data_IF_963391773257
#
_entry.id   IF_963391773257
#
_cell.length_a   1.000
_cell.length_b   1.000
_cell.length_c   1.000
_cell.angle_alpha   90.00
_cell.angle_beta   90.00
_cell.angle_gamma   90.00
#
_symmetry.space_group_name_H-M   'P 1'
#
loop_
_entity.id
_entity.type
_entity.pdbx_description
1 polymer ?
#
# COMPACT_ATOMS: atom_id res chain seq x y z
N UNK A 1 31.25 -0.16 4.63
CA UNK A 1 29.92 -0.93 3.21
C UNK A 1 29.19 0.11 3.15
N UNK A 2 28.91 0.47 1.55
CA UNK A 2 27.54 1.37 1.24
C UNK A 2 26.14 0.74 1.92
N UNK A 3 25.38 0.97 2.98
CA UNK A 3 24.05 0.07 2.61
C UNK A 3 22.79 0.08 1.64
N UNK A 4 22.95 -0.93 1.02
CA UNK A 4 21.96 -1.42 -0.36
C UNK A 4 20.64 -0.38 0.35
N UNK A 5 20.32 0.12 -1.33
CA UNK A 5 19.30 0.65 -1.45
C UNK A 5 19.14 1.60 -0.31
N UNK A 6 19.91 2.30 -0.10
CA UNK A 6 20.31 3.96 1.09
C UNK A 6 19.60 5.21 0.37
N UNK A 7 19.67 5.57 -0.50
CA UNK A 7 19.27 6.60 -1.42
C UNK A 7 17.72 6.02 -1.84
N UNK A 8 17.76 5.25 -2.42
CA UNK A 8 16.19 4.77 -2.84
C UNK A 8 15.52 4.90 -1.69
N UNK A 9 15.68 4.34 -0.61
CA UNK A 9 14.97 4.42 0.55
C UNK A 9 14.36 5.69 1.67
N UNK A 10 15.78 6.75 1.15
CA UNK A 10 15.63 8.07 1.58
C UNK A 10 14.50 8.63 0.75
N UNK A 11 14.47 8.49 -0.64
CA UNK A 11 13.66 9.19 -1.70
C UNK A 11 12.59 9.18 -1.38
N UNK A 12 12.31 7.39 -1.42
CA UNK A 12 10.91 6.43 -1.65
C UNK A 12 9.61 7.08 0.05
N UNK A 13 10.97 7.40 1.15
CA UNK A 13 10.14 7.92 2.17
C UNK A 13 9.71 8.98 2.02
N UNK A 14 10.30 10.45 1.35
CA UNK A 14 10.20 11.88 1.10
C UNK A 14 8.79 11.94 0.09
N UNK A 15 9.25 11.28 -0.91
CA UNK A 15 8.48 10.83 -1.63
C UNK A 15 6.45 10.95 -1.10
N UNK A 16 6.59 9.57 -0.51
CA UNK A 16 5.31 8.84 0.43
C UNK A 16 4.99 10.02 1.27
N UNK A 17 5.85 10.68 2.11
CA UNK A 17 5.62 11.69 3.25
C UNK A 17 4.91 12.84 2.56
N UNK A 18 5.65 13.17 1.36
CA UNK A 18 4.59 14.27 0.36
C UNK A 18 3.06 13.87 -0.27
N UNK A 19 3.01 12.73 -0.54
CA UNK A 19 1.89 12.16 -0.67
C UNK A 19 0.74 11.98 0.36
N UNK A 20 1.11 11.49 1.53
CA UNK A 20 0.42 11.23 2.76
C UNK A 20 0.13 13.19 3.42
N UNK A 21 0.83 13.75 3.14
CA UNK A 21 0.44 15.27 3.55
C UNK A 21 -0.93 15.58 2.49
N UNK A 22 -0.34 15.55 1.18
CA UNK A 22 -1.32 15.73 0.58
C UNK A 22 -2.66 15.00 0.49
N UNK A 23 -2.62 13.61 0.71
CA UNK A 23 -4.02 13.16 0.46
C UNK A 23 -4.32 13.05 1.99
N UNK A 24 -3.97 13.92 3.11
CA UNK A 24 -4.58 13.61 4.74
C UNK A 24 -5.38 15.14 4.19
N UNK A 25 -4.78 16.44 3.35
CA UNK A 25 -5.22 17.85 3.18
C UNK A 25 -6.74 17.44 2.04
N UNK A 26 -6.62 16.03 1.15
CA UNK A 26 -7.80 16.02 0.20
C UNK A 26 -9.25 15.26 1.67
N UNK A 27 -8.58 14.32 2.24
CA UNK A 27 -9.44 13.78 3.26
C UNK A 27 -10.26 14.35 3.85
N UNK A 28 -8.88 15.18 4.71
CA UNK A 28 -9.95 16.16 5.88
C UNK A 28 -10.89 17.16 5.22
N UNK A 29 -10.58 17.56 3.67
CA UNK A 29 -11.36 18.62 3.09
C UNK A 29 -12.78 18.02 3.11
N UNK A 30 -12.64 16.88 2.64
CA UNK A 30 -13.77 15.68 2.27
C UNK A 30 -14.95 15.19 3.25
N UNK A 31 -14.30 14.69 4.20
CA UNK A 31 -14.80 14.36 5.98
C UNK A 31 -15.65 15.45 6.64
N UNK A 32 -14.78 16.86 6.62
CA UNK A 32 -15.39 18.45 6.76
C UNK A 32 -16.46 19.02 6.20
N UNK A 33 -16.47 18.91 5.04
CA UNK A 33 -17.46 19.62 4.28
C UNK A 33 -18.49 18.48 4.05
N UNK A 34 -18.92 17.67 4.91
CA UNK A 34 -19.87 16.63 4.76
C UNK A 34 -20.25 16.32 2.81
N UNK A 35 -19.36 16.64 1.78
CA UNK A 35 -19.31 16.38 0.57
C UNK A 35 -19.65 15.39 -0.06
N UNK A 36 -19.83 13.89 0.73
CA UNK A 36 -20.19 12.41 0.25
C UNK A 36 -21.65 12.49 -0.02
N UNK A 37 -21.93 12.88 -1.42
CA UNK A 37 -23.10 12.92 -1.87
C UNK A 37 -22.59 11.51 -2.65
N UNK A 38 -23.23 10.40 -1.63
CA UNK A 38 -23.48 8.69 -2.32
C UNK A 38 -23.38 8.76 -3.53
N UNK A 39 -21.58 8.71 -4.29
CA UNK A 39 -21.74 7.77 -5.72
C UNK A 39 -20.77 8.96 -6.12
N UNK A 40 -20.65 10.16 -5.69
CA UNK A 40 -19.34 11.04 -6.21
C UNK A 40 -17.94 10.77 -5.42
N UNK A 41 -17.26 9.57 -6.53
CA UNK A 41 -15.92 9.23 -6.66
C UNK A 41 -14.66 10.13 -7.01
N UNK A 42 -14.95 11.72 -7.55
CA UNK A 42 -14.21 12.35 -7.90
C UNK A 42 -13.56 12.88 -6.57
N UNK A 43 -13.68 13.12 -5.56
CA UNK A 43 -12.29 13.74 -4.73
C UNK A 43 -11.41 12.51 -4.23
N UNK A 44 -11.73 11.68 -4.45
CA UNK A 44 -10.52 10.25 -4.22
C UNK A 44 -9.70 10.36 -5.30
N UNK A 45 -10.31 10.35 -6.49
CA UNK A 45 -9.63 10.46 -7.91
C UNK A 45 -8.95 11.67 -7.99
N UNK A 46 -8.79 12.80 -7.36
CA UNK A 46 -7.81 13.98 -7.55
C UNK A 46 -7.05 13.65 -6.70
N UNK A 47 -6.97 13.12 -5.46
CA UNK A 47 -6.30 12.57 -4.58
C UNK A 47 -5.36 11.73 -5.11
N UNK A 48 -5.42 10.17 -5.32
CA UNK A 48 -4.93 9.61 -6.23
C UNK A 48 -4.01 10.16 -7.52
N UNK A 49 -4.36 10.97 -8.52
CA UNK A 49 -3.58 11.34 -9.23
C UNK A 49 -2.75 12.65 -8.93
N UNK A 50 -3.07 13.17 -7.98
CA UNK A 50 -1.86 14.52 -7.49
C UNK A 50 -1.06 13.55 -6.38
N UNK A 51 -1.29 12.42 -5.64
CA UNK A 51 -0.54 11.63 -5.22
C UNK A 51 0.30 11.04 -6.13
N UNK A 52 0.26 10.72 -7.13
CA UNK A 52 0.97 9.54 -8.11
C UNK A 52 1.79 11.09 -8.79
N UNK A 53 1.38 11.94 -9.10
CA UNK A 53 2.45 13.13 -10.04
C UNK A 53 3.16 13.86 -8.97
N UNK A 54 2.79 13.83 -7.70
CA UNK A 54 4.02 14.09 -6.92
C UNK A 54 4.95 12.72 -6.20
N UNK A 55 4.79 11.88 -6.19
CA UNK A 55 5.68 10.40 -5.95
C UNK A 55 6.40 10.24 -7.24
N UNK A 56 5.82 10.26 -8.61
CA UNK A 56 6.03 10.21 -9.82
C UNK A 56 7.70 11.08 -10.43
N UNK A 57 7.31 12.33 -9.98
CA UNK A 57 7.90 13.61 -9.94
C UNK A 57 9.14 13.89 -8.59
N UNK A 58 8.68 12.84 -8.04
CA UNK A 58 10.21 13.01 -6.48
C UNK A 58 11.01 11.78 -7.61
N UNK A 59 10.60 10.83 -7.82
CA UNK A 59 11.24 9.54 -8.24
C UNK A 59 12.06 9.85 -10.05
N UNK A 60 11.35 10.14 -10.46
CA UNK A 60 11.77 10.98 -11.83
C UNK A 60 13.17 12.15 -11.38
N UNK A 61 13.43 12.44 -10.90
CA UNK A 61 14.48 13.56 -10.26
C UNK A 61 15.66 12.76 -9.99
N UNK A 62 15.05 11.65 -8.72
CA UNK A 62 16.09 10.89 -8.12
C UNK A 62 16.98 9.68 -9.08
N UNK A 63 15.93 9.09 -9.94
CA UNK A 63 16.15 8.34 -11.13
C UNK A 63 15.05 8.38 -11.80
N UNK A 64 15.94 8.86 -12.90
CA UNK A 64 15.31 9.59 -14.65
C UNK A 64 15.01 8.21 -15.81
N UNK A 65 16.12 7.01 -15.31
CA UNK A 65 16.01 5.72 -16.01
C UNK A 65 14.89 5.20 -15.49
N UNK A 66 14.72 4.49 -14.08
CA UNK A 66 13.75 3.76 -13.35
C UNK A 66 12.35 3.63 -13.84
N UNK A 67 11.53 2.97 -14.52
CA UNK A 67 10.38 2.52 -15.04
C UNK A 67 9.45 2.74 -13.77
N UNK A 68 8.41 3.28 -13.91
CA UNK A 68 6.85 2.82 -12.59
C UNK A 68 5.84 2.43 -13.33
N UNK A 69 5.62 1.40 -12.59
CA UNK A 69 4.30 0.93 -12.75
C UNK A 69 3.28 1.40 -11.89
N UNK A 70 2.53 2.68 -11.81
CA UNK A 70 1.62 3.60 -11.32
C UNK A 70 0.28 2.57 -11.56
N UNK A 71 -0.90 2.85 -10.49
CA UNK A 71 -2.34 2.64 -10.98
C UNK A 71 -2.73 3.42 -11.84
N UNK A 72 -2.58 4.95 -12.09
CA UNK A 72 -3.04 5.80 -12.58
C UNK A 72 -2.57 6.30 -13.87
N UNK A 73 -3.44 6.70 -14.87
CA UNK A 73 -2.81 7.08 -16.13
C UNK A 73 -3.95 8.22 -16.65
N UNK A 74 -3.07 9.25 -17.21
CA UNK A 74 -3.22 10.54 -17.65
C UNK A 74 -4.27 11.47 -18.86
N UNK A 75 -5.01 10.01 -19.77
CA UNK A 75 -6.04 9.73 -20.31
C UNK A 75 -6.78 10.54 -20.60
N UNK A 76 -7.61 10.85 -19.69
CA UNK A 76 -9.05 11.37 -19.26
C UNK A 76 -8.44 12.83 -19.38
N UNK A 77 -7.76 12.94 -17.98
CA UNK A 77 -6.79 14.28 -17.73
C UNK A 77 -6.64 15.44 -18.94
N UNK A 78 -5.41 14.72 -20.10
CA UNK A 78 -5.35 15.05 -21.13
C UNK A 78 -6.78 15.79 -22.30
N UNK A 79 -8.24 15.25 -22.01
CA UNK A 79 -9.05 15.74 -22.84
C UNK A 79 -9.60 16.68 -22.26
N UNK A 80 -10.34 17.55 -23.35
CA UNK A 80 -11.13 18.71 -22.46
C UNK A 80 -11.76 18.65 -21.31
N UNK A 81 -12.70 17.75 -21.86
CA UNK A 81 -13.53 16.92 -20.40
C UNK A 81 -13.16 16.85 -18.95
N UNK A 82 -11.23 16.60 -18.86
CA UNK A 82 -11.04 16.64 -17.82
C UNK A 82 -10.65 17.67 -17.33
N UNK A 83 -10.81 18.79 -18.29
CA UNK A 83 -9.85 19.89 -17.48
C UNK A 83 -9.87 20.75 -16.09
N UNK A 84 -11.51 20.49 -15.63
CA UNK A 84 -11.73 20.84 -14.32
C UNK A 84 -10.73 19.78 -13.02
N UNK A 85 -10.87 18.95 -13.36
CA UNK A 85 -10.01 17.97 -12.46
C UNK A 85 -8.77 17.48 -12.67
N UNK A 86 -8.04 17.98 -13.62
CA UNK A 86 -6.60 18.16 -14.22
C UNK A 86 -6.14 19.64 -13.62
N UNK A 87 -6.98 20.67 -13.21
CA UNK A 87 -6.16 22.10 -12.67
C UNK A 87 -6.76 21.67 -11.42
N UNK A 88 -7.50 21.48 -10.42
CA UNK A 88 -7.26 20.42 -9.47
C UNK A 88 -6.61 20.03 -9.21
N UNK A 89 -6.05 18.76 -9.58
CA UNK A 89 -4.91 17.73 -9.61
C UNK A 89 -3.19 18.75 -9.92
N UNK A 90 -3.38 20.00 -10.54
CA UNK A 90 -2.08 20.19 -10.88
C UNK A 90 -1.81 21.21 -9.38
N UNK A 91 -2.85 21.70 -9.01
CA UNK A 91 -2.55 22.89 -7.99
C UNK A 91 -2.55 21.59 -6.91
N UNK A 92 -3.22 20.94 -6.32
CA UNK A 92 -2.55 20.21 -5.04
C UNK A 92 -1.27 19.21 -5.09
N UNK A 93 -1.17 18.89 -6.32
CA UNK A 93 0.54 18.61 -6.80
C UNK A 93 1.32 19.53 -6.82
N UNK A 94 1.17 20.50 -6.90
CA UNK A 94 2.16 22.07 -6.67
C UNK A 94 1.86 22.23 -5.10
N UNK A 95 1.32 22.25 -4.61
CA UNK A 95 0.74 22.70 -3.32
C UNK A 95 1.85 21.83 -2.35
N UNK A 96 1.77 20.23 -3.10
CA UNK A 96 2.56 19.15 -1.94
C UNK A 96 4.04 19.55 -2.09
N UNK A 97 4.63 19.91 -3.57
CA UNK A 97 5.76 19.81 -4.22
C UNK A 97 6.57 21.06 -3.54
N UNK A 98 6.19 22.17 -3.48
CA UNK A 98 5.86 23.66 -3.43
C UNK A 98 6.02 23.98 -1.91
N UNK A 99 5.56 23.43 -1.12
CA UNK A 99 5.24 23.87 0.42
C UNK A 99 6.96 23.43 0.95
N UNK A 100 6.93 23.98 1.86
CA UNK A 100 7.96 24.49 2.86
C UNK A 100 8.92 23.02 3.41
N UNK A 101 10.22 23.30 3.03
CA UNK A 101 11.13 21.70 3.25
C UNK A 101 10.77 20.84 4.61
N UNK A 102 10.73 20.31 4.78
CA UNK A 102 10.72 19.45 5.86
C UNK A 102 11.60 18.13 6.22
N UNK A 103 11.18 17.53 7.12
CA UNK A 103 12.65 16.72 7.60
C UNK A 103 12.34 15.29 6.29
N UNK A 104 13.48 15.09 5.90
CA UNK A 104 14.03 14.32 4.98
C UNK A 104 13.63 14.54 3.72
N UNK A 105 13.29 15.42 2.84
CA UNK A 105 13.13 16.50 2.27
C UNK A 105 14.44 16.82 1.41
N UNK A 106 14.16 16.86 -0.25
CA UNK A 106 15.89 17.28 -0.77
C UNK A 106 15.30 18.57 -2.04
N UNK A 107 15.65 19.07 -2.12
CA UNK A 107 15.77 20.30 -3.30
C UNK A 107 16.15 19.20 -4.58
N UNK A 108 16.67 18.10 -4.09
CA UNK A 108 17.53 17.61 -5.49
C UNK A 108 16.79 16.62 -6.02
N UNK A 109 15.25 16.52 -5.63
CA UNK A 109 14.78 15.52 -5.66
C UNK A 109 13.55 16.36 -6.19
N UNK A 110 13.39 17.53 -6.45
CA UNK A 110 12.29 18.25 -6.89
C UNK A 110 11.43 18.96 -5.68
N UNK A 111 11.47 19.03 -4.40
CA UNK A 111 10.73 18.92 -3.61
C UNK A 111 11.29 20.39 -2.86
N UNK A 112 10.20 21.03 -2.53
CA UNK A 112 10.10 22.48 -1.64
C UNK A 112 10.15 23.71 -2.78
N UNK A 113 10.42 25.01 -1.83
CA UNK A 113 9.54 26.35 -2.83
C UNK A 113 10.23 25.98 -4.14
N UNK A 114 9.87 26.69 -5.33
CA UNK A 114 10.61 27.02 -6.20
C UNK A 114 10.29 25.47 -7.06
N UNK A 115 9.60 24.52 -6.51
CA UNK A 115 9.67 23.24 -7.35
C UNK A 115 8.78 23.05 -7.86
N UNK A 116 7.85 23.87 -8.27
CA UNK A 116 6.41 23.99 -9.27
C UNK A 116 6.67 23.21 -10.38
N UNK A 117 5.48 22.70 -11.00
CA UNK A 117 5.80 21.60 -12.24
C UNK A 117 4.63 22.44 -13.27
N UNK A 118 4.66 22.52 -14.22
CA UNK A 118 3.63 22.83 -15.83
C UNK A 118 2.71 21.30 -15.34
N UNK A 119 1.84 22.16 -16.13
CA UNK A 119 0.60 20.51 -16.07
C UNK A 119 1.46 20.17 -16.98
N UNK A 120 1.52 20.04 -18.07
CA UNK A 120 2.13 19.24 -19.01
C UNK A 120 3.23 18.26 -18.05
N UNK A 121 3.80 18.46 -17.49
CA UNK A 121 5.18 18.22 -16.75
C UNK A 121 4.49 17.37 -15.41
N UNK A 122 3.24 17.54 -15.08
CA UNK A 122 2.47 16.63 -13.86
C UNK A 122 1.87 15.72 -14.67
N UNK A 123 1.14 15.76 -15.70
CA UNK A 123 0.55 14.96 -16.67
C UNK A 123 1.44 13.72 -16.96
N UNK A 124 2.56 14.02 -17.76
CA UNK A 124 3.80 13.44 -18.05
C UNK A 124 4.38 12.33 -16.67
N UNK A 125 3.84 13.13 -15.19
CA UNK A 125 4.46 12.21 -14.39
C UNK A 125 3.65 11.26 -14.22
N UNK A 126 2.41 11.73 -14.00
CA UNK A 126 1.02 10.81 -14.07
C UNK A 126 1.83 9.17 -15.02
N UNK A 127 1.61 9.47 -16.09
CA UNK A 127 1.48 8.71 -17.33
C UNK A 127 3.10 7.97 -17.19
N UNK A 128 4.11 8.58 -16.50
CA UNK A 128 4.89 7.62 -16.44
C UNK A 128 5.22 6.01 -15.50
N UNK A 129 3.50 6.25 -14.77
CA UNK A 129 2.78 4.80 -14.45
C UNK A 129 2.89 3.69 -15.48
N UNK A 130 2.28 4.22 -16.97
CA UNK A 130 2.19 3.06 -17.60
C UNK A 130 3.10 1.78 -18.04
N UNK A 131 4.17 1.72 -17.11
CA UNK A 131 5.10 0.84 -17.69
C UNK A 131 4.21 -0.27 -17.17
N UNK A 132 4.43 -1.86 -18.38
CA UNK A 132 3.70 -2.94 -17.89
C UNK A 132 4.53 -3.53 -17.04
N UNK A 133 5.58 -3.17 -16.21
CA UNK A 133 6.00 -3.98 -15.27
C UNK A 133 6.84 -5.20 -16.14
N UNK A 134 7.92 -6.29 -15.40
CA UNK A 134 8.26 -7.17 -16.47
C UNK A 134 9.46 -7.99 -15.36
N UNK A 135 9.55 -9.51 -16.06
CA UNK A 135 10.72 -10.16 -14.95
C UNK A 135 12.42 -9.46 -14.27
N UNK A 136 12.85 -8.68 -15.11
CA UNK A 136 14.04 -8.25 -15.54
C UNK A 136 14.10 -6.97 -15.52
N UNK A 137 15.09 -6.58 -14.70
CA UNK A 137 15.72 -5.13 -14.50
C UNK A 137 14.86 -4.73 -13.42
N UNK A 138 14.91 -3.24 -13.58
CA UNK A 138 14.93 -2.42 -12.41
C UNK A 138 13.19 -1.42 -12.35
N UNK A 139 12.22 -1.44 -11.50
CA UNK A 139 11.36 -1.03 -11.86
C UNK A 139 10.37 -0.40 -9.93
N UNK A 140 9.87 1.20 -10.26
CA UNK A 140 9.06 0.86 -9.09
C UNK A 140 7.48 0.91 -9.38
N UNK A 141 6.64 0.44 -8.18
CA UNK A 141 5.18 0.38 -8.13
C UNK A 141 4.67 1.35 -7.22
N UNK A 142 3.49 2.19 -7.91
CA UNK A 142 3.16 2.83 -6.93
C UNK A 142 1.48 2.59 -6.77
N UNK A 143 0.93 2.46 -5.71
CA UNK A 143 -0.44 2.80 -5.15
C UNK A 143 -0.65 3.94 -4.42
N UNK A 144 -1.37 5.04 -4.88
CA UNK A 144 -1.41 6.18 -4.72
C UNK A 144 -2.67 6.42 -3.29
N UNK A 145 -3.47 5.80 -3.57
CA UNK A 145 -4.16 5.73 -2.39
C UNK A 145 -4.88 4.04 -2.23
N UNK A 146 -4.40 3.72 -1.82
CA UNK A 146 -4.37 2.10 -1.30
C UNK A 146 -5.72 2.25 -0.54
N UNK A 147 -6.98 1.57 -0.91
CA UNK A 147 -8.04 1.67 0.18
C UNK A 147 -9.09 2.55 -0.02
N UNK A 148 -9.36 3.18 -1.78
CA UNK A 148 -10.15 4.11 -1.65
C UNK A 148 -11.50 4.03 -1.62
N UNK A 149 -12.14 3.11 -0.89
CA UNK A 149 -13.45 3.13 -0.26
C UNK A 149 -13.47 3.32 1.40
N UNK A 150 -12.50 2.68 1.84
CA UNK A 150 -11.88 3.45 2.91
C UNK A 150 -11.69 4.57 2.78
N UNK A 151 -10.63 5.34 2.35
CA UNK A 151 -10.81 6.93 2.10
C UNK A 151 -12.15 7.37 1.80
N UNK A 152 -12.61 6.99 1.14
CA UNK A 152 -14.52 7.87 1.29
C UNK A 152 -15.73 7.45 2.07
N UNK A 153 -14.96 6.39 3.28
CA UNK A 153 -15.96 6.53 4.19
C UNK A 153 -15.20 6.90 5.58
N UNK A 154 -14.10 7.86 5.20
CA UNK A 154 -13.37 8.46 6.49
C UNK A 154 -12.89 7.63 6.90
N UNK A 155 -12.15 6.26 6.96
CA UNK A 155 -11.93 5.36 7.73
C UNK A 155 -9.75 4.81 7.07
N UNK A 156 -9.40 3.66 6.79
CA UNK A 156 -7.86 3.70 6.86
C UNK A 156 -7.42 3.57 5.29
N UNK A 157 -6.97 3.86 4.64
CA UNK A 157 -6.60 3.97 3.78
C UNK A 157 -4.53 3.97 3.47
N UNK A 158 -3.76 3.95 2.57
CA UNK A 158 -2.84 3.91 2.18
C UNK A 158 -1.63 4.25 1.44
N UNK A 159 -0.86 5.10 1.19
CA UNK A 159 0.05 5.63 0.28
C UNK A 159 1.13 4.68 0.09
N UNK A 160 1.38 3.55 -1.08
CA UNK A 160 1.98 2.70 -0.95
C UNK A 160 2.79 2.65 -2.50
N UNK A 161 3.74 2.83 -2.02
CA UNK A 161 5.46 2.67 -3.23
C UNK A 161 6.56 1.43 -2.66
N UNK A 162 6.82 1.04 -3.81
CA UNK A 162 7.88 0.01 -3.77
C UNK A 162 8.86 -0.35 -4.80
N UNK A 163 9.93 -0.94 -4.73
CA UNK A 163 10.93 -0.96 -5.80
C UNK A 163 11.41 -2.57 -5.29
N UNK A 164 11.45 -2.79 -7.46
CA UNK A 164 11.30 -4.25 -7.71
C UNK A 164 12.59 -4.37 -8.54
N UNK A 165 13.59 -5.23 -8.42
CA UNK A 165 14.17 -5.44 -9.16
C UNK A 165 14.48 -7.25 -9.54
N UNK A 166 14.52 -7.61 -10.75
CA UNK A 166 14.39 -8.58 -11.31
C UNK A 166 13.08 -9.44 -10.41
N UNK A 167 12.06 -9.17 -10.53
CA UNK A 167 10.72 -9.59 -9.95
C UNK A 167 10.79 -9.69 -8.61
N UNK A 168 11.96 -9.36 -7.90
CA UNK A 168 12.27 -9.46 -6.18
C UNK A 168 11.96 -7.65 -5.59
N UNK A 169 10.91 -7.96 -4.99
CA UNK A 169 11.24 -6.29 -3.73
C UNK A 169 11.85 -6.41 -3.31
N UNK A 170 13.13 -5.05 -3.55
CA UNK A 170 14.03 -4.34 -2.52
C UNK A 170 13.56 -4.03 -2.10
N UNK A 171 12.47 -2.70 -1.93
CA UNK A 171 12.37 -1.69 -0.73
C UNK A 171 10.34 -1.75 -0.91
N UNK A 172 9.96 -1.80 0.07
CA UNK A 172 8.79 -1.22 0.50
C UNK A 172 8.60 0.21 1.42
N UNK A 173 7.62 1.20 1.00
CA UNK A 173 7.24 1.79 2.10
C UNK A 173 5.71 2.07 1.59
N UNK A 174 5.46 2.28 2.95
CA UNK A 174 3.56 2.34 3.45
C UNK A 174 3.55 3.26 3.97
N UNK A 175 3.02 4.70 3.50
CA UNK A 175 2.54 5.58 4.55
C UNK A 175 1.05 5.62 4.92
N UNK A 176 0.50 5.34 6.18
CA UNK A 176 -0.62 4.98 6.65
C UNK A 176 -0.95 6.33 7.42
N UNK A 177 -1.88 7.21 6.50
CA UNK A 177 -2.11 8.17 7.37
C UNK A 177 -2.84 8.64 8.65
N UNK A 178 -4.16 8.03 8.43
CA UNK A 178 -5.04 7.40 9.39
C UNK A 178 -4.75 6.76 10.55
N UNK A 179 -3.68 6.13 10.64
CA UNK A 179 -3.18 4.67 11.83
C UNK A 179 -2.47 5.21 12.76
N UNK A 180 -3.50 4.54 13.77
CA UNK A 180 -2.53 5.31 15.24
C UNK A 180 -1.25 5.17 15.29
N UNK A 181 -0.53 5.76 15.71
CA UNK A 181 0.82 5.51 16.05
C UNK A 181 1.34 4.51 17.08
N UNK A 182 0.95 4.17 17.85
CA UNK A 182 0.82 2.94 19.17
C UNK A 182 -1.00 2.85 19.30
N UNK A 183 -2.03 1.68 18.73
CA UNK A 183 -2.85 1.37 19.55
C UNK A 183 -2.83 1.51 20.79
N UNK A 184 -2.09 0.98 21.62
CA UNK A 184 -1.79 1.20 23.64
C UNK A 184 -1.65 2.24 23.53
N UNK A 185 -1.15 3.45 23.42
CA UNK A 185 -0.67 4.75 24.05
C UNK A 185 -1.52 5.96 22.43
N UNK A 186 -3.07 6.08 22.17
CA UNK A 186 -4.05 6.71 20.97
C UNK A 186 -3.28 7.74 21.38
N UNK A 187 -2.99 8.75 22.44
CA UNK A 187 -2.50 9.81 22.73
C UNK A 187 -1.37 10.78 21.96
N UNK A 188 -0.63 9.57 21.71
CA UNK A 188 0.49 9.52 20.25
C UNK A 188 0.08 10.42 19.04
N UNK A 189 -1.35 9.72 18.72
CA UNK A 189 -2.10 10.51 17.71
C UNK A 189 -1.83 9.80 16.48
N UNK A 190 -2.22 9.93 15.33
CA UNK A 190 -1.73 9.44 14.05
C UNK A 190 -0.85 9.36 12.90
N UNK A 191 -0.24 8.43 11.72
CA UNK A 191 0.10 9.08 10.96
C UNK A 191 1.47 8.21 11.02
N UNK A 192 1.55 7.34 10.39
CA UNK A 192 3.15 6.61 10.29
C UNK A 192 3.36 5.98 8.71
N UNK A 193 5.02 5.49 8.93
CA UNK A 193 5.32 5.23 7.60
C UNK A 193 6.25 3.95 8.16
N UNK A 194 5.50 2.68 6.95
CA UNK A 194 6.34 1.69 7.41
C UNK A 194 7.59 1.43 6.55
N UNK A 195 8.36 0.93 6.41
CA UNK A 195 9.62 0.81 5.67
C UNK A 195 10.60 -0.31 6.20
N UNK A 196 10.53 -1.08 4.80
CA UNK A 196 11.40 -2.22 4.73
C UNK A 196 12.14 -2.00 3.58
N UNK A 197 13.96 -3.09 4.17
CA UNK A 197 14.72 -3.30 2.64
C UNK A 197 15.02 -4.18 3.23
N UNK A 198 15.30 -5.08 1.53
CA UNK A 198 15.30 -6.75 1.80
C UNK A 198 16.68 -6.76 2.24
N UNK A 199 16.64 -7.55 3.53
CA UNK A 199 18.04 -8.10 4.20
C UNK A 199 18.52 -6.78 5.38
N UNK A 200 17.40 -6.26 5.93
CA UNK A 200 17.65 -4.47 6.59
C UNK A 200 16.53 -4.94 7.57
N UNK A 201 15.83 -5.71 7.74
CA UNK A 201 14.82 -5.73 8.77
C UNK A 201 13.74 -4.71 8.55
N UNK A 202 12.54 -4.67 9.09
CA UNK A 202 11.14 -3.32 9.25
C UNK A 202 11.31 -2.83 9.79
N UNK A 203 10.90 -1.36 9.95
CA UNK A 203 10.55 -0.36 10.82
C UNK A 203 9.32 0.67 10.33
N UNK A 204 9.24 1.09 11.64
CA UNK A 204 8.14 2.30 11.77
C UNK A 204 8.38 3.50 12.33
N UNK A 205 8.09 4.64 11.09
CA UNK A 205 8.65 6.00 11.33
C UNK A 205 7.26 6.53 11.43
N UNK A 206 7.33 7.50 12.41
CA UNK A 206 5.73 8.61 12.56
C UNK A 206 6.19 9.80 11.35
N UNK A 207 4.83 9.93 10.17
CA UNK A 207 4.66 10.66 9.26
C UNK A 207 5.02 12.25 9.60
N UNK A 208 5.01 12.75 10.72
CA UNK A 208 5.69 13.66 11.35
C UNK A 208 6.88 14.02 11.80
N UNK A 209 7.82 12.35 11.64
CA UNK A 209 8.97 12.54 12.34
C UNK A 209 10.29 11.50 11.62
N UNK A 210 11.08 11.66 12.34
CA UNK A 210 12.00 10.15 12.28
C UNK A 210 12.53 9.41 13.26
N UNK A 211 11.61 8.82 14.24
CA UNK A 211 11.86 8.06 15.37
C UNK A 211 11.92 6.64 14.48
N UNK A 212 13.19 5.75 14.27
CA UNK A 212 12.34 4.63 13.66
C UNK A 212 12.49 3.24 14.88
N UNK A 213 11.35 2.85 15.00
CA UNK A 213 10.79 1.58 15.57
C UNK A 213 11.04 0.25 15.09
N UNK A 214 11.86 -0.51 15.28
CA UNK A 214 11.98 -1.82 14.63
C UNK A 214 10.38 -2.47 14.48
N UNK A 215 10.26 -3.26 13.66
CA UNK A 215 9.26 -4.17 14.07
C UNK A 215 9.44 -5.71 13.63
N UNK A 216 8.96 -6.20 14.49
CA UNK A 216 9.01 -8.19 14.66
C UNK A 216 7.20 -8.38 14.83
N UNK A 217 6.87 -9.45 13.51
CA UNK A 217 5.54 -10.04 14.05
C UNK A 217 6.12 -10.43 15.54
N UNK A 218 5.20 -11.04 16.41
CA UNK A 218 5.13 -11.98 17.58
C UNK A 218 4.69 -13.61 17.27
N UNK A 219 5.23 -14.36 18.00
CA UNK A 219 4.49 -15.33 18.19
C UNK A 219 3.55 -15.01 18.92
N UNK A 220 2.09 -15.39 18.58
CA UNK A 220 1.03 -15.64 18.80
C UNK A 220 0.98 -17.21 19.92
N UNK A 221 0.18 -16.95 20.84
CA UNK A 221 -0.61 -17.90 21.47
C UNK A 221 -1.74 -18.30 20.83
N UNK A 222 -2.40 -19.53 20.85
CA UNK A 222 -3.79 -20.18 19.96
C UNK A 222 -4.83 -18.94 20.43
N UNK A 223 -5.16 -18.21 21.76
CA UNK A 223 -6.34 -17.36 22.04
C UNK A 223 -6.01 -15.98 21.86
N UNK A 224 -4.92 -16.06 21.18
CA UNK A 224 -3.93 -14.61 20.80
C UNK A 224 -4.56 -14.05 18.93
N UNK A 225 -4.83 -15.39 18.44
CA UNK A 225 -4.69 -15.43 16.70
C UNK A 225 -5.89 -14.95 16.75
N UNK A 226 -5.78 -13.83 15.72
CA UNK A 226 -7.00 -13.04 15.23
C UNK A 226 -6.63 -12.97 13.42
N UNK A 227 -7.68 -12.26 12.78
CA UNK A 227 -7.27 -12.05 11.25
C UNK A 227 -7.67 -10.61 11.27
N UNK A 228 -6.40 -9.74 10.13
CA UNK A 228 -6.77 -8.84 9.87
C UNK A 228 -7.24 -9.06 8.23
N UNK A 229 -8.60 -8.50 7.75
CA UNK A 229 -9.45 -8.80 6.75
C UNK A 229 -9.97 -7.28 5.93
N UNK A 230 -10.27 -7.19 5.05
CA UNK A 230 -10.78 -6.06 4.24
C UNK A 230 -12.16 -6.15 5.08
N UNK A 231 -13.06 -5.05 5.09
CA UNK A 231 -14.00 -4.19 5.33
C UNK A 231 -15.21 -4.70 4.06
N UNK A 232 -14.56 -4.78 2.79
CA UNK A 232 -15.41 -4.99 1.82
C UNK A 232 -15.49 -6.40 1.54
N UNK A 233 -16.54 -7.01 1.66
CA UNK A 233 -16.77 -8.28 1.32
C UNK A 233 -16.79 -8.68 -0.31
N UNK A 234 -16.81 -7.83 -0.89
CA UNK A 234 -16.55 -7.81 -2.52
C UNK A 234 -14.79 -8.23 -2.39
N UNK A 235 -14.25 -7.76 -1.65
CA UNK A 235 -12.74 -7.59 -1.86
C UNK A 235 -12.04 -9.30 -1.21
N UNK A 236 -12.83 -9.70 -0.44
CA UNK A 236 -12.49 -10.84 0.42
C UNK A 236 -13.68 -11.70 0.78
N UNK A 237 -13.48 -12.98 0.71
CA UNK A 237 -14.79 -13.88 0.82
C UNK A 237 -14.49 -14.16 2.50
N UNK A 238 -15.47 -12.67 2.91
CA UNK A 238 -15.68 -13.27 4.49
C UNK A 238 -16.08 -14.66 5.21
N UNK A 239 -17.41 -14.81 4.01
CA UNK A 239 -17.50 -16.42 4.49
C UNK A 239 -16.32 -17.95 4.56
N UNK A 240 -15.73 -17.74 3.34
CA UNK A 240 -14.13 -18.55 3.21
C UNK A 240 -13.53 -18.22 4.37
N UNK A 241 -13.39 -17.02 5.00
CA UNK A 241 -12.36 -16.20 6.02
C UNK A 241 -13.30 -17.08 7.58
N UNK A 242 -14.34 -16.93 7.80
CA UNK A 242 -14.91 -17.72 8.66
C UNK A 242 -15.12 -18.81 8.88
N UNK A 243 -14.96 -19.33 7.70
CA UNK A 243 -14.54 -21.52 7.62
C UNK A 243 -13.51 -21.24 8.14
N UNK A 244 -12.16 -21.01 7.55
CA UNK A 244 -11.01 -20.69 8.20
C UNK A 244 -10.47 -20.60 9.63
N UNK A 245 -11.34 -19.24 9.80
CA UNK A 245 -11.33 -19.23 11.44
C UNK A 245 -11.71 -20.55 12.50
N UNK A 246 -13.27 -20.94 11.85
CA UNK A 246 -13.04 -21.85 12.61
C UNK A 246 -12.73 -23.28 12.61
N UNK A 247 -12.05 -23.83 11.47
CA UNK A 247 -11.08 -25.00 11.62
C UNK A 247 -9.55 -24.53 12.31
N UNK A 248 -9.54 -23.50 12.25
CA UNK A 248 -8.10 -22.55 13.52
C UNK A 248 -8.93 -22.52 14.98
N UNK A 249 -9.86 -23.26 15.16
CA UNK A 249 -10.44 -22.30 16.54
C UNK A 249 -9.99 -20.93 16.79
N UNK A 250 -10.38 -19.58 16.03
CA UNK A 250 -10.19 -18.46 16.42
C UNK A 250 -11.38 -18.02 17.05
N UNK A 251 -10.78 -17.36 18.38
CA UNK A 251 -12.06 -17.44 19.44
C UNK A 251 -12.29 -15.36 19.13
N UNK A 252 -11.01 -14.79 18.75
CA UNK A 252 -11.03 -13.45 18.55
C UNK A 252 -11.91 -12.83 17.35
N UNK A 253 -12.78 -11.98 17.08
CA UNK A 253 -13.16 -10.99 15.78
C UNK A 253 -11.93 -10.93 15.16
N UNK A 254 -12.40 -11.16 13.81
CA UNK A 254 -11.15 -10.44 12.69
C UNK A 254 -11.22 -8.98 13.22
N UNK A 255 -10.27 -8.24 12.63
CA UNK A 255 -9.88 -6.55 12.68
C UNK A 255 -10.31 -6.68 11.57
N UNK A 256 -10.67 -5.76 11.06
CA UNK A 256 -11.59 -5.24 9.66
C UNK A 256 -10.57 -4.11 9.50
N UNK A 257 -9.84 -3.95 8.12
CA UNK A 257 -9.66 -2.45 7.93
C UNK A 257 -9.51 -2.53 6.08
N UNK A 258 -9.59 -1.38 5.64
CA UNK A 258 -9.10 -1.12 4.20
C UNK A 258 -7.44 -0.81 3.98
N UNK A 259 -6.90 -1.10 2.63
CA UNK A 259 -5.87 -0.63 2.34
C UNK A 259 -4.93 -1.78 3.11
N UNK A 260 -3.40 -1.43 2.38
CA UNK A 260 -1.83 -2.28 3.09
C UNK A 260 -1.44 -2.01 4.36
N UNK A 261 -2.43 -0.81 5.24
CA UNK A 261 -2.29 -0.82 6.33
C UNK A 261 -2.59 -2.41 7.25
N UNK A 262 -3.32 -3.19 6.77
CA UNK A 262 -2.94 -4.63 7.28
C UNK A 262 -2.07 -5.11 7.34
N UNK A 263 -0.93 -4.80 6.08
CA UNK A 263 0.25 -5.95 6.56
C UNK A 263 1.04 -4.60 7.61
N UNK A 264 0.85 -3.49 7.49
CA UNK A 264 1.78 -2.85 9.03
C UNK A 264 1.12 -3.30 10.32
N UNK A 265 -0.01 -3.39 10.39
CA UNK A 265 -0.59 -3.90 11.83
C UNK A 265 -0.15 -5.26 11.97
N UNK A 266 0.03 -5.86 10.94
CA UNK A 266 0.45 -7.74 10.83
C UNK A 266 2.37 -7.35 11.27
N UNK A 267 2.63 -6.43 10.83
CA UNK A 267 3.97 -6.58 11.04
C UNK A 267 4.39 -5.83 12.86
N UNK A 268 3.11 -5.29 13.09
CA UNK A 268 3.35 -4.73 14.45
C UNK A 268 2.77 -5.37 15.22
N UNK A 269 1.81 -6.75 15.22
CA UNK A 269 1.66 -7.54 15.94
C UNK A 269 0.28 -7.54 16.28
N UNK A 270 -0.52 -6.39 15.84
CA UNK A 270 -2.03 -6.35 16.02
C UNK A 270 -2.70 -7.33 15.22
N UNK A 271 -2.75 -8.34 14.35
CA UNK A 271 -2.86 -9.30 13.94
C UNK A 271 -2.42 -10.26 13.76
N UNK A 272 -2.80 -11.93 13.94
CA UNK A 272 -1.97 -12.99 13.45
C UNK A 272 -1.77 -13.50 12.02
N UNK A 273 -2.85 -13.10 11.30
CA UNK A 273 -2.95 -13.73 9.69
C UNK A 273 -3.36 -12.59 8.64
N UNK A 274 -3.36 -12.06 7.97
CA UNK A 274 -4.12 -11.34 6.75
C UNK A 274 -4.37 -12.32 5.84
N UNK A 275 -5.46 -12.27 5.21
CA UNK A 275 -5.99 -13.53 4.21
C UNK A 275 -6.46 -12.30 3.45
N UNK A 276 -6.47 -12.30 1.74
CA UNK A 276 -7.30 -12.03 1.09
C UNK A 276 -7.68 -13.08 -0.06
N UNK A 277 -8.46 -13.28 -0.11
CA UNK A 277 -9.47 -14.46 -0.75
C UNK A 277 -10.13 -13.85 -2.09
N UNK A 278 -9.49 -13.97 -3.41
CA UNK A 278 -10.80 -13.86 -4.54
C UNK A 278 -12.12 -14.16 -4.53
N UNK A 279 -13.40 -13.21 -4.88
CA UNK A 279 -14.64 -13.59 -5.11
C UNK A 279 -15.02 -13.71 -6.06
N UNK A 280 -13.79 -14.05 -7.04
CA UNK A 280 -14.34 -14.20 -8.58
C UNK A 280 -13.16 -14.79 -9.73
N UNK A 281 -14.10 -15.33 -10.30
CA UNK A 281 -12.94 -16.56 -11.40
C UNK A 281 -12.05 -15.44 -12.18
N UNK A 282 -10.92 -15.31 -12.50
CA UNK A 282 -10.51 -14.53 -13.27
C UNK A 282 -9.38 -12.86 -12.82
N UNK A 283 -9.74 -12.97 -11.69
CA UNK A 283 -9.35 -11.73 -11.12
C UNK A 283 -8.12 -11.87 -10.42
N UNK A 284 -7.13 -11.10 -10.78
CA UNK A 284 -5.66 -11.04 -11.10
C UNK A 284 -5.52 -9.70 -9.72
N UNK A 285 -5.10 -10.06 -8.90
CA UNK A 285 -4.32 -9.15 -8.00
C UNK A 285 -3.30 -7.95 -8.77
N UNK A 286 -3.16 -6.80 -8.01
CA UNK A 286 -1.80 -5.96 -8.95
C UNK A 286 -0.77 -5.81 -8.18
N UNK A 287 0.36 -6.02 -8.71
CA UNK A 287 1.90 -5.59 -8.12
C UNK A 287 1.44 -4.74 -6.78
N UNK A 288 0.94 -3.35 -6.93
CA UNK A 288 1.23 -2.35 -6.30
C UNK A 288 0.31 -2.25 -4.87
N UNK A 289 -0.77 -2.82 -5.18
CA UNK A 289 -1.15 -4.01 -3.63
C UNK A 289 -0.74 -4.66 -3.02
N UNK A 290 0.02 -5.11 -3.19
CA UNK A 290 1.43 -6.07 -2.35
C UNK A 290 2.37 -6.21 -2.40
N UNK A 291 3.13 -5.66 -3.09
CA UNK A 291 4.63 -5.27 -3.38
C UNK A 291 5.27 -4.67 -1.81
N UNK A 292 5.12 -3.84 -1.47
CA UNK A 292 5.58 -2.73 -0.51
C UNK A 292 5.28 -3.64 1.16
N UNK A 293 3.79 -4.17 0.85
CA UNK A 293 3.22 -5.15 2.27
C UNK A 293 4.39 -6.44 1.83
N UNK A 294 4.49 -6.86 1.29
CA UNK A 294 5.09 -8.48 1.18
C UNK A 294 6.58 -8.27 1.71
N UNK A 295 7.70 -6.88 1.30
CA UNK A 295 9.02 -6.84 1.96
C UNK A 295 8.96 -6.57 3.22
N UNK A 296 8.17 -6.13 3.75
CA UNK A 296 7.57 -5.57 4.84
C UNK A 296 7.24 -6.75 6.04
N UNK A 297 6.63 -7.58 5.68
CA UNK A 297 6.27 -8.87 6.30
C UNK A 297 7.50 -9.97 6.44
N UNK A 298 7.88 -10.01 4.81
CA UNK A 298 9.40 -11.20 5.10
C UNK A 298 10.43 -10.45 6.76
N UNK A 299 10.61 -8.29 6.09
CA UNK A 299 11.27 -8.30 7.15
C UNK A 299 11.32 -7.92 8.59
N UNK A 300 10.00 -8.28 8.40
CA UNK A 300 9.61 -8.30 10.16
C UNK A 300 9.37 -9.84 10.59
N UNK A 301 9.84 -10.59 10.02
CA UNK A 301 10.22 -12.02 10.09
C UNK A 301 8.48 -12.81 9.75
N UNK A 302 7.72 -12.77 8.96
CA UNK A 302 6.89 -13.12 8.65
C UNK A 302 7.22 -14.06 7.63
N UNK A 303 6.01 -14.57 6.87
CA UNK A 303 6.17 -15.10 5.37
C UNK A 303 4.80 -14.73 4.50
N UNK A 304 4.60 -14.40 3.42
CA UNK A 304 3.60 -14.13 2.14
C UNK A 304 3.91 -15.24 1.44
N UNK A 305 2.87 -16.13 1.22
CA UNK A 305 2.27 -17.10 -0.42
C UNK A 305 1.28 -16.62 -0.57
N UNK A 306 0.80 -17.27 -1.71
CA UNK A 306 -0.59 -17.39 -2.29
C UNK A 306 -1.28 -18.76 -1.67
N UNK A 307 -2.59 -18.74 -1.83
CA UNK A 307 -3.44 -19.68 -1.48
C UNK A 307 -2.99 -21.36 -1.39
N UNK A 308 -2.11 -21.55 -2.32
CA UNK A 308 -1.23 -22.89 -2.23
C UNK A 308 0.14 -23.20 -1.94
N UNK A 309 0.18 -22.02 -1.40
CA UNK A 309 1.87 -21.88 -0.77
C UNK A 309 3.11 -21.46 -1.08
N UNK A 310 2.51 -20.69 -2.88
CA UNK A 310 3.92 -21.00 -3.77
C UNK A 310 4.33 -18.58 -3.25
N UNK A 311 5.08 -18.48 -3.43
CA UNK A 311 5.28 -16.99 -3.34
C UNK A 311 4.71 -16.45 -4.13
N UNK A 312 4.67 -14.82 -3.63
CA UNK A 312 4.21 -14.11 -4.94
C UNK A 312 5.06 -14.07 -5.93
N UNK A 313 4.78 -13.76 -7.41
CA UNK A 313 5.08 -13.96 -8.44
C UNK A 313 5.06 -11.81 -8.69
N UNK A 314 6.58 -11.64 -8.23
CA UNK A 314 6.56 -9.99 -9.19
C UNK A 314 7.11 -9.82 -10.46
N UNK A 315 7.15 -10.90 -11.43
CA UNK A 315 7.62 -10.47 -12.51
C UNK A 315 6.65 -10.67 -13.78
N UNK A 316 5.64 -10.56 -13.32
CA UNK A 316 4.41 -11.10 -14.67
C UNK A 316 3.72 -10.16 -15.09
N UNK A 317 4.33 -9.26 -15.07
CA UNK A 317 3.80 -7.42 -15.70
C UNK A 317 3.19 -7.18 -14.84
N UNK A 318 1.96 -6.42 -14.59
CA UNK A 318 1.56 -5.75 -13.64
C UNK A 318 0.53 -6.19 -12.75
N UNK A 319 0.73 -7.67 -12.87
CA UNK A 319 -0.46 -8.53 -11.95
C UNK A 319 0.03 -9.66 -11.50
N UNK A 320 -0.17 -9.82 -10.51
CA UNK A 320 0.82 -11.37 -9.54
C UNK A 320 0.31 -12.90 -10.92
N UNK A 321 -0.03 -12.43 -11.78
CA UNK A 321 -0.20 -13.27 -12.84
C UNK A 321 -1.31 -14.86 -12.50
N UNK A 322 -0.69 -15.72 -11.91
CA UNK A 322 -0.89 -16.90 -11.55
C UNK A 322 -1.19 -17.46 -9.82
N UNK A 323 -0.58 -16.27 -9.64
CA UNK A 323 -1.06 -16.15 -7.62
C UNK A 323 -2.28 -16.46 -7.78
N UNK A 324 -3.18 -17.08 -6.41
CA UNK A 324 -4.47 -17.04 -6.20
C UNK A 324 -4.52 -16.55 -4.95
N UNK A 325 -5.36 -15.82 -4.14
CA UNK A 325 -5.09 -15.41 -2.96
C UNK A 325 -3.77 -15.04 -2.48
N UNK A 326 -3.65 -14.25 -1.18
CA UNK A 326 -2.93 -13.81 -0.60
C UNK A 326 -3.02 -13.87 1.20
N UNK A 327 -1.77 -15.36 1.64
CA UNK A 327 -1.89 -15.34 2.89
C UNK A 327 -0.62 -14.76 3.39
N UNK A 328 -0.89 -14.11 4.12
CA UNK A 328 0.35 -13.69 5.44
C UNK A 328 0.49 -13.57 6.91
N UNK A 329 1.42 -14.11 7.03
CA UNK A 329 1.24 -14.53 8.89
C UNK A 329 3.15 -14.47 9.21
N UNK A 330 3.19 -14.13 10.80
CA UNK A 330 4.32 -14.96 11.39
C UNK A 330 4.41 -16.52 11.23
N UNK A 331 5.60 -16.75 11.44
CA UNK A 331 6.52 -18.39 10.82
C UNK A 331 6.13 -18.69 11.15
N UNK A 332 6.27 -19.19 12.51
CA UNK A 332 5.06 -20.09 13.52
C UNK A 332 3.43 -20.29 13.15
N UNK A 333 2.88 -19.13 12.39
CA UNK A 333 1.31 -19.07 12.39
C UNK A 333 0.74 -19.70 10.67
N UNK A 334 1.78 -19.39 10.05
CA UNK A 334 1.98 -19.52 8.46
C UNK A 334 1.29 -20.71 8.35
N UNK A 335 2.04 -21.98 8.41
CA UNK A 335 1.58 -23.43 8.10
C UNK A 335 0.41 -23.72 8.45
N UNK A 336 -0.21 -23.07 9.43
CA UNK A 336 -1.27 -23.77 9.93
C UNK A 336 -2.45 -22.90 9.09
N UNK A 337 -2.68 -21.39 9.00
CA UNK A 337 -3.00 -20.87 8.33
C UNK A 337 -3.36 -21.52 7.13
N UNK A 338 -2.74 -21.62 6.52
CA UNK A 338 -2.22 -22.32 4.59
C UNK A 338 -2.97 -23.37 4.70
N UNK A 339 -2.81 -24.49 5.87
CA UNK A 339 -3.49 -25.69 6.04
C UNK A 339 -4.84 -25.33 5.61
N UNK A 340 -5.31 -24.44 7.01
CA UNK A 340 -6.87 -24.62 7.01
C UNK A 340 -7.34 -23.35 5.74
N UNK A 341 -6.93 -22.60 5.17
CA UNK A 341 -7.51 -22.09 3.73
C UNK A 341 -7.46 -23.21 2.77
N UNK A 342 -6.35 -24.38 2.65
CA UNK A 342 -6.38 -25.50 1.53
C UNK A 342 -7.60 -26.56 1.88
N UNK A 343 -7.70 -26.55 3.04
CA UNK A 343 -8.70 -27.37 4.04
C UNK A 343 -10.39 -26.67 3.29
N UNK A 344 -10.58 -25.45 3.91
CA UNK A 344 -11.44 -24.94 3.17
C UNK A 344 -12.26 -24.47 2.13
N UNK A 345 -10.93 -24.79 1.07
CA UNK A 345 -11.06 -24.92 -0.13
C UNK A 345 -11.17 -25.99 -0.58
N UNK A 346 -10.70 -27.11 -0.71
CA UNK A 346 -11.29 -28.30 -0.38
C UNK A 346 -12.71 -28.84 -0.50
N UNK A 347 -13.64 -28.32 0.79
CA UNK A 347 -14.98 -28.21 1.55
C UNK A 347 -15.70 -27.36 0.63
N UNK A 348 -15.59 -26.50 -0.13
CA UNK A 348 -16.13 -25.53 -1.16
C UNK A 348 -16.48 -26.03 -2.42
N UNK A 349 -15.32 -26.70 -2.77
CA UNK A 349 -15.03 -27.53 -4.22
C UNK A 349 -16.05 -29.16 -3.90
N UNK A 350 -15.90 -30.00 -2.99
CA UNK A 350 -16.63 -30.82 -2.88
C UNK A 350 -18.43 -30.83 -2.49
N UNK A 351 -18.35 -29.63 -2.06
CA UNK A 351 -20.02 -28.89 -1.71
C UNK A 351 -21.03 -28.86 -3.17
N UNK A 352 -20.17 -28.88 -3.77
CA UNK A 352 -20.65 -28.14 -5.28
C UNK A 352 -20.70 -29.12 -6.68
N UNK A 353 -20.59 -30.54 -6.04
CA UNK A 353 -20.40 -31.65 -6.76
C UNK A 353 -21.70 -32.39 -6.04
#
# INVERSE_FOLDING_TARGET
>A
MSLAYATEKQVAIAAVRRACHLTSSVFNNLVTNETLTKGDKSPVTVGDYAAQAVISSVLWHAFPKDPIVGEEDAAELREESGSAMRDRIVALANEALAEEITLGDNVDWGIGPGQEKTTEQLLDAIDRGNYPGGRTGRMWTIDPIDGTKGFLRGEQYAVCLSLIVDAQVQLGVIGCPNLLIDPAEPELGRGVIFVAVKGHGAEQIRLSGANPTPLRIPDFAQEELSFLESVEAAHSSHSFNDRVSALLSIARRPVRMDSQAKYGCLARGEGAAYLRMPTGVGYREKIWDHAPGAVLVEEAGGIVTDSRGLPLDFGLGRTLGENFGVIAAGLGTHARVLQAVQQAGNEQENGKT
#
